data_IF_734550823994
#
_entry.id   IF_734550823994
#
_cell.length_a   1.000
_cell.length_b   1.000
_cell.length_c   1.000
_cell.angle_alpha   90.00
_cell.angle_beta   90.00
_cell.angle_gamma   90.00
#
_symmetry.space_group_name_H-M   'P 1'
#
loop_
_entity.id
_entity.type
_entity.pdbx_description
1 polymer ?
#
# COMPACT_ATOMS: atom_id res chain seq x y z
N UNK A 1 3.76 8.27 -9.96
CA UNK A 1 3.40 7.08 -9.91
C UNK A 1 3.37 6.22 -11.33
N UNK A 2 3.06 7.15 -12.29
CA UNK A 2 3.67 6.09 -13.73
C UNK A 2 4.90 6.60 -14.26
N UNK A 3 5.94 7.23 -13.86
CA UNK A 3 7.22 7.41 -14.44
C UNK A 3 7.97 6.36 -13.59
N UNK A 4 7.66 6.21 -12.12
CA UNK A 4 8.44 5.36 -11.55
C UNK A 4 8.13 3.65 -11.86
N UNK A 5 6.75 3.43 -12.22
CA UNK A 5 6.74 2.08 -12.74
C UNK A 5 7.26 1.37 -14.09
N UNK A 6 7.14 3.03 -14.89
CA UNK A 6 7.93 2.92 -16.39
C UNK A 6 9.23 2.17 -16.25
N UNK A 7 9.80 3.70 -15.45
CA UNK A 7 11.60 3.16 -14.99
C UNK A 7 11.59 2.14 -14.58
N UNK A 8 10.73 1.61 -13.49
CA UNK A 8 11.26 -0.15 -12.78
C UNK A 8 10.94 -1.13 -14.08
N UNK A 9 9.92 -1.30 -14.95
CA UNK A 9 9.50 -1.90 -16.38
C UNK A 9 11.20 -2.20 -17.16
N UNK A 10 11.49 -1.12 -17.33
CA UNK A 10 13.02 -0.45 -18.10
C UNK A 10 14.21 -1.92 -17.16
N UNK A 11 13.94 -0.97 -15.96
CA UNK A 11 15.30 -1.77 -14.96
C UNK A 11 15.22 -3.10 -14.84
N UNK A 12 13.91 -3.94 -14.79
CA UNK A 12 13.64 -5.22 -14.75
C UNK A 12 13.95 -5.92 -16.05
N UNK A 13 13.85 -5.63 -17.26
CA UNK A 13 14.11 -5.99 -18.03
C UNK A 13 15.98 -5.98 -18.19
N UNK A 14 16.70 -5.15 -17.72
CA UNK A 14 17.73 -5.18 -17.83
C UNK A 14 18.35 -6.33 -16.75
N UNK A 15 17.52 -6.24 -15.49
CA UNK A 15 17.96 -6.76 -14.44
C UNK A 15 17.71 -8.75 -15.18
N UNK A 16 16.63 -8.65 -16.05
CA UNK A 16 16.28 -10.31 -16.50
C UNK A 16 17.54 -10.67 -17.19
N UNK A 17 17.85 -9.84 -18.10
CA UNK A 17 19.44 -10.49 -19.05
C UNK A 17 20.72 -9.96 -18.38
N UNK A 18 20.85 -10.06 -16.71
CA UNK A 18 21.99 -10.21 -16.07
C UNK A 18 22.57 -8.57 -16.56
N UNK A 19 22.29 -7.73 -16.53
CA UNK A 19 23.11 -6.25 -16.83
C UNK A 19 22.54 -5.73 -15.65
N UNK A 20 23.24 -6.12 -14.57
CA UNK A 20 22.50 -5.72 -13.05
C UNK A 20 23.04 -4.33 -13.05
N UNK A 21 24.34 -3.95 -13.04
CA UNK A 21 24.61 -2.26 -13.03
C UNK A 21 23.71 -1.54 -13.83
N UNK A 22 23.80 -1.41 -14.78
CA UNK A 22 22.72 -0.82 -15.71
C UNK A 22 21.58 -0.76 -15.25
N UNK A 23 20.70 -1.91 -14.73
CA UNK A 23 19.55 -2.16 -13.92
C UNK A 23 19.65 -0.82 -12.55
N UNK A 24 20.46 -1.09 -11.46
CA UNK A 24 20.32 -0.49 -10.59
C UNK A 24 20.82 1.48 -11.20
N UNK A 25 21.66 1.16 -12.43
CA UNK A 25 21.82 2.87 -12.52
C UNK A 25 20.49 3.25 -12.81
N UNK A 26 19.33 2.56 -13.71
CA UNK A 26 18.00 3.35 -14.21
C UNK A 26 17.53 3.34 -13.26
N UNK A 27 17.38 2.23 -12.29
CA UNK A 27 16.68 2.41 -11.17
C UNK A 27 16.65 3.79 -10.21
N UNK A 28 18.16 3.84 -10.15
CA UNK A 28 18.90 5.20 -9.15
C UNK A 28 17.95 6.82 -9.74
N UNK A 29 18.17 6.44 -11.15
CA UNK A 29 17.77 7.44 -11.74
C UNK A 29 16.52 8.01 -11.77
N UNK A 30 15.42 6.85 -11.75
CA UNK A 30 13.81 6.56 -11.47
C UNK A 30 13.86 7.30 -9.97
N UNK A 31 14.72 6.88 -9.15
CA UNK A 31 14.04 7.27 -7.66
C UNK A 31 14.91 8.65 -7.42
N UNK A 32 15.74 9.44 -8.51
CA UNK A 32 16.37 10.82 -8.35
C UNK A 32 14.99 11.76 -8.80
N UNK A 33 14.09 11.19 -9.83
CA UNK A 33 13.61 11.83 -10.63
C UNK A 33 11.89 11.96 -9.87
N UNK A 34 11.78 11.00 -9.06
CA UNK A 34 10.09 10.37 -9.05
C UNK A 34 10.24 10.86 -7.47
N UNK A 35 11.66 10.23 -6.76
CA UNK A 35 11.35 10.52 -5.24
C UNK A 35 10.56 8.98 -4.59
N UNK A 36 10.36 7.92 -5.51
CA UNK A 36 9.83 6.00 -5.66
C UNK A 36 11.03 5.21 -5.61
N UNK A 37 11.46 4.52 -4.79
CA UNK A 37 12.63 3.71 -4.97
C UNK A 37 11.80 2.18 -5.01
N UNK A 38 12.05 1.55 -6.43
CA UNK A 38 11.53 0.02 -6.46
C UNK A 38 12.72 -0.54 -7.21
N UNK A 39 13.07 -2.08 -6.96
CA UNK A 39 14.10 -2.21 -6.56
C UNK A 39 13.87 -2.71 -7.91
N UNK A 40 15.37 -2.80 -9.08
CA UNK A 40 14.56 -3.84 -10.13
C UNK A 40 14.10 -4.88 -10.52
N UNK A 41 14.36 -5.89 -9.68
CA UNK A 41 14.31 -7.58 -9.25
C UNK A 41 12.88 -7.74 -8.82
N UNK A 42 11.84 -6.58 -7.99
CA UNK A 42 10.51 -6.78 -7.43
C UNK A 42 9.44 -6.81 -8.68
N UNK A 43 8.37 -7.54 -8.38
CA UNK A 43 7.59 -8.05 -9.00
C UNK A 43 5.95 -7.09 -9.19
N UNK A 44 6.16 -6.44 -9.89
CA UNK A 44 4.68 -5.53 -9.37
C UNK A 44 3.97 -5.61 -11.38
N UNK A 45 2.94 -6.43 -10.91
CA UNK A 45 1.91 -6.84 -11.67
C UNK A 45 1.08 -5.62 -12.89
N UNK A 46 0.78 -5.59 -13.77
CA UNK A 46 0.03 -4.23 -14.58
C UNK A 46 -1.45 -4.05 -13.68
N UNK A 47 -2.08 -2.74 -13.49
CA UNK A 47 -2.87 -1.91 -12.80
C UNK A 47 -2.55 -1.96 -11.24
N UNK A 48 -1.33 -1.67 -11.40
CA UNK A 48 -0.47 -1.01 -9.66
C UNK A 48 -0.66 0.15 -10.04
N UNK A 49 -1.13 1.05 -9.17
CA UNK A 49 -1.47 2.39 -8.88
C UNK A 49 -0.28 2.82 -7.95
N UNK A 50 1.00 3.85 -8.47
CA UNK A 50 1.09 4.90 -6.84
C UNK A 50 0.77 6.01 -6.81
N UNK A 51 0.06 6.31 -5.59
CA UNK A 51 -0.50 7.72 -5.53
C UNK A 51 0.25 8.74 -4.72
N UNK A 52 0.67 9.89 -4.69
CA UNK A 52 1.21 10.85 -4.87
C UNK A 52 2.83 10.30 -4.77
N UNK A 53 3.09 9.22 -4.30
CA UNK A 53 4.73 8.14 -4.19
C UNK A 53 5.45 8.85 -3.49
N UNK A 54 5.89 9.78 -3.11
CA UNK A 54 6.96 9.88 -2.15
C UNK A 54 7.63 9.69 -1.62
N UNK A 55 8.42 9.25 -1.19
CA UNK A 55 8.90 8.68 -0.25
C UNK A 55 8.63 6.53 -0.05
N UNK A 56 7.84 6.55 -1.31
CA UNK A 56 7.87 4.57 -1.70
C UNK A 56 8.56 3.91 -2.05
N UNK A 57 9.17 2.78 -0.93
CA UNK A 57 10.43 1.90 -0.84
C UNK A 57 9.86 0.73 -1.37
N UNK A 58 9.89 -0.16 -2.40
CA UNK A 58 9.73 -1.09 -2.78
C UNK A 58 10.82 -2.49 -3.20
N UNK A 59 10.95 -3.23 -2.32
CA UNK A 59 11.90 -4.36 -1.93
C UNK A 59 12.40 -5.04 -3.02
N UNK A 60 13.59 -5.75 -3.04
CA UNK A 60 13.89 -6.87 -4.20
C UNK A 60 13.05 -7.70 -4.10
N UNK A 61 11.64 -8.66 -3.05
CA UNK A 61 11.73 -9.56 -3.46
C UNK A 61 10.18 -9.52 -3.05
N UNK A 62 9.75 -8.57 -3.15
CA UNK A 62 8.54 -7.91 -2.95
C UNK A 62 7.66 -8.13 -4.54
N UNK A 63 6.46 -8.70 -3.91
CA UNK A 63 5.30 -9.15 -4.87
C UNK A 63 4.11 -8.23 -4.83
N UNK A 64 3.93 -7.53 -5.71
CA UNK A 64 2.76 -6.25 -5.50
C UNK A 64 1.73 -7.13 -6.71
N UNK A 65 0.64 -7.29 -6.55
CA UNK A 65 -0.27 -7.83 -7.52
C UNK A 65 -1.50 -6.60 -8.27
N UNK A 66 -1.76 -7.26 -9.21
CA UNK A 66 -2.98 -6.30 -9.61
C UNK A 66 -4.02 -5.58 -9.24
N UNK A 67 -4.51 -4.31 -9.69
CA UNK A 67 -5.35 -3.67 -8.69
C UNK A 67 -4.75 -2.86 -7.32
N UNK A 68 -3.45 -3.13 -6.70
CA UNK A 68 -3.16 -2.52 -5.68
C UNK A 68 -2.63 -1.49 -5.93
N UNK A 69 -2.79 -0.05 -4.45
CA UNK A 69 -3.03 0.90 -4.79
C UNK A 69 -1.67 1.73 -3.54
N UNK A 70 -1.11 2.22 -3.53
CA UNK A 70 0.41 2.39 -2.71
C UNK A 70 0.22 3.80 -2.39
N UNK A 71 -0.02 4.67 -1.34
CA UNK A 71 -0.05 5.50 -1.14
C UNK A 71 1.80 6.61 -1.04
N UNK A 72 1.79 7.63 -0.71
CA UNK A 72 3.16 8.15 -0.46
C UNK A 72 4.00 7.65 0.99
N UNK A 73 5.06 7.20 0.87
CA UNK A 73 6.25 7.14 2.43
C UNK A 73 5.74 5.36 2.30
N UNK A 74 5.02 4.90 1.72
CA UNK A 74 4.84 3.46 2.17
C UNK A 74 6.31 2.45 2.36
N UNK A 75 6.87 1.95 2.71
CA UNK A 75 7.52 0.90 3.01
C UNK A 75 7.14 -0.50 2.36
N UNK A 76 7.40 -1.39 1.80
CA UNK A 76 7.37 -2.59 0.87
C UNK A 76 9.03 -3.29 1.70
N UNK A 77 9.43 -3.69 2.68
CA UNK A 77 10.63 -3.86 3.38
C UNK A 77 10.71 -5.43 3.93
N UNK A 78 11.98 -5.68 4.36
CA UNK A 78 12.72 -6.48 5.24
C UNK A 78 12.32 -6.24 6.76
N UNK A 79 12.93 -7.42 7.56
CA UNK A 79 12.67 -7.21 8.59
C UNK A 79 13.89 -7.19 9.90
N UNK A 80 14.83 -6.78 8.47
CA UNK A 80 16.35 -6.68 9.41
C UNK A 80 17.04 -8.69 9.25
N UNK A 81 15.98 -9.52 9.44
CA UNK A 81 16.83 -10.69 9.51
C UNK A 81 17.78 -11.10 8.26
N UNK A 82 19.20 -11.77 9.20
CA UNK A 82 20.05 -12.17 7.76
C UNK A 82 19.41 -12.93 6.84
N UNK A 83 18.82 -12.71 6.28
CA UNK A 83 18.12 -13.74 4.96
C UNK A 83 19.23 -14.23 4.00
N UNK A 84 19.51 -15.40 3.97
CA UNK A 84 20.69 -16.01 3.54
C UNK A 84 20.05 -15.06 1.61
N UNK A 85 20.95 -15.01 1.00
CA UNK A 85 21.39 -14.28 -0.26
C UNK A 85 20.15 -15.08 -1.08
N UNK A 86 19.43 -14.57 -1.63
CA UNK A 86 17.89 -15.54 -2.36
C UNK A 86 17.30 -15.51 -1.59
N UNK A 87 16.80 -15.54 -0.70
CA UNK A 87 15.70 -15.88 -0.06
C UNK A 87 14.68 -15.00 -0.06
N UNK A 88 13.48 -14.91 -0.25
CA UNK A 88 11.96 -14.05 0.00
C UNK A 88 12.21 -13.66 1.46
N UNK A 89 12.39 -11.75 1.36
CA UNK A 89 12.13 -11.25 2.91
C UNK A 89 11.31 -10.00 2.64
N UNK A 90 10.42 -9.87 1.60
CA UNK A 90 9.64 -8.73 1.33
C UNK A 90 8.36 -9.14 1.09
N UNK A 91 7.58 -8.31 1.64
CA UNK A 91 6.10 -8.66 1.42
C UNK A 91 5.98 -9.22 0.05
N UNK A 92 4.46 -9.82 -0.13
CA UNK A 92 2.89 -10.37 -1.37
C UNK A 92 2.33 -9.29 -0.94
N UNK A 93 2.05 -8.54 -1.53
CA UNK A 93 0.20 -7.78 -1.45
C UNK A 93 -0.35 -8.44 -2.63
N UNK A 94 -1.35 -8.58 -2.05
CA UNK A 94 -2.26 -9.34 -2.86
C UNK A 94 -3.31 -8.54 -3.25
N UNK A 95 -4.31 -8.91 -4.60
CA UNK A 95 -4.73 -8.36 -5.49
C UNK A 95 -5.59 -7.43 -4.58
N UNK A 96 -5.65 -6.03 -5.57
CA UNK A 96 -6.94 -5.10 -4.94
C UNK A 96 -6.61 -4.37 -3.20
N UNK A 97 -5.58 -4.82 -2.96
CA UNK A 97 -5.31 -4.00 -1.69
C UNK A 97 -4.88 -2.50 -1.64
N UNK A 98 -5.26 -2.06 -0.57
CA UNK A 98 -5.11 -0.33 -0.97
C UNK A 98 -4.17 -0.24 0.46
N UNK A 99 -3.01 0.44 0.29
CA UNK A 99 -2.14 0.79 1.66
C UNK A 99 -1.49 2.11 1.44
N UNK A 100 -2.14 2.27 2.75
CA UNK A 100 -2.31 3.90 2.77
C UNK A 100 -0.89 4.99 3.37
N UNK A 101 -0.95 5.89 3.26
CA UNK A 101 0.43 6.99 3.28
C UNK A 101 0.84 6.44 4.84
N UNK A 102 2.51 6.22 4.58
CA UNK A 102 3.22 6.41 5.56
C UNK A 102 3.40 4.80 6.04
N UNK A 103 2.43 3.78 5.62
CA UNK A 103 2.39 2.34 6.14
C UNK A 103 3.84 1.64 5.92
N UNK A 104 4.37 0.81 6.81
CA UNK A 104 5.48 0.11 6.86
C UNK A 104 5.68 -1.45 6.79
N UNK A 105 4.97 -1.99 6.01
CA UNK A 105 4.77 -3.75 5.54
C UNK A 105 6.48 -4.34 5.17
N UNK A 106 6.48 -4.89 6.91
CA UNK A 106 7.87 -5.61 6.70
C UNK A 106 7.87 -7.19 6.66
N UNK A 107 8.94 -7.68 6.36
CA UNK A 107 9.21 -9.53 6.36
C UNK A 107 8.80 -9.84 5.21
N UNK A 108 8.58 -11.48 5.19
CA UNK A 108 8.10 -11.96 4.63
C UNK A 108 6.59 -12.53 5.02
N UNK A 109 5.53 -11.41 5.05
CA UNK A 109 4.25 -12.34 5.02
C UNK A 109 3.67 -11.16 3.76
N UNK A 110 2.47 -11.88 3.55
CA UNK A 110 1.43 -11.73 3.08
C UNK A 110 0.32 -10.96 3.35
N UNK A 111 -0.09 -9.59 2.70
CA UNK A 111 -1.58 -8.86 2.66
C UNK A 111 -2.35 -9.34 1.83
N UNK A 112 -3.77 -9.93 2.44
CA UNK A 112 -4.64 -10.48 2.13
C UNK A 112 -5.68 -9.29 0.31
N UNK A 113 -6.19 -9.98 -0.15
CA UNK A 113 -7.03 -9.80 -1.80
C UNK A 113 -7.61 -8.66 -0.73
N UNK A 114 -8.22 -7.00 -1.11
CA UNK A 114 -9.20 -6.14 -1.13
C UNK A 114 -8.98 -5.87 0.43
N UNK A 115 -8.02 -5.82 1.34
CA UNK A 115 -7.60 -5.35 2.59
C UNK A 115 -6.93 -4.07 2.52
N UNK A 116 -7.15 -3.84 3.79
CA UNK A 116 -6.54 -2.09 3.72
C UNK A 116 -5.43 -1.87 4.89
N UNK A 117 -4.45 -1.41 4.56
CA UNK A 117 -3.58 -1.36 5.60
C UNK A 117 -3.47 0.52 5.95
N UNK A 118 -4.24 0.62 7.41
CA UNK A 118 -4.16 2.11 7.72
C UNK A 118 -3.20 2.99 7.30
N UNK A 119 -3.03 4.40 7.44
CA UNK A 119 -1.62 5.22 7.44
C UNK A 119 -0.89 5.00 9.03
N UNK A 120 0.29 5.02 8.65
CA UNK A 120 1.25 5.28 9.66
C UNK A 120 1.39 3.68 10.12
N UNK A 121 0.42 2.58 9.72
CA UNK A 121 0.89 1.28 10.28
C UNK A 121 1.67 0.76 9.84
N UNK A 122 2.43 -0.12 11.09
CA UNK A 122 3.53 -1.34 10.78
C UNK A 122 3.12 -2.65 10.98
N UNK A 123 2.83 -3.53 9.76
CA UNK A 123 2.54 -4.33 9.46
C UNK A 123 3.51 -5.42 9.57
N UNK A 124 3.83 -6.32 10.56
CA UNK A 124 4.57 -7.57 11.18
C UNK A 124 4.23 -8.63 11.05
N UNK A 125 2.74 -8.92 10.50
CA UNK A 125 2.13 -10.46 10.66
C UNK A 125 1.43 -10.70 9.12
N UNK A 126 1.03 -12.07 8.73
CA UNK A 126 0.14 -11.63 7.75
C UNK A 126 -1.22 -11.20 7.69
N UNK A 127 -2.07 -10.23 6.74
CA UNK A 127 -2.95 -9.88 6.46
C UNK A 127 -4.07 -10.96 5.96
N UNK A 128 -5.14 -11.42 6.61
CA UNK A 128 -6.46 -12.18 6.25
C UNK A 128 -7.00 -11.00 4.81
N UNK A 129 -7.76 -11.71 3.73
CA UNK A 129 -8.31 -10.69 2.81
C UNK A 129 -9.61 -9.78 3.20
N UNK A 130 -9.93 -9.10 2.90
CA UNK A 130 -10.79 -7.98 3.46
C UNK A 130 -10.54 -7.43 4.74
N UNK A 131 -9.53 -7.40 5.24
CA UNK A 131 -9.44 -6.99 6.64
C UNK A 131 -8.64 -5.61 6.50
N UNK A 132 -8.92 -4.80 7.68
CA UNK A 132 -8.69 -2.96 8.00
C UNK A 132 -7.48 -3.67 9.25
N UNK A 133 -6.40 -3.24 8.78
CA UNK A 133 -5.23 -3.29 10.19
C UNK A 133 -4.71 -2.08 10.26
N UNK A 134 -4.64 -1.43 11.44
CA UNK A 134 -3.82 -0.09 11.33
C UNK A 134 -3.27 0.12 13.16
N UNK A 135 -2.20 0.70 13.21
CA UNK A 135 -2.01 1.14 14.13
C UNK A 135 -0.25 0.52 14.17
N UNK A 136 0.65 0.58 15.39
CA UNK A 136 2.16 0.58 15.57
C UNK A 136 1.85 -0.18 17.52
N UNK A 137 1.93 -1.73 16.95
CA UNK A 137 2.52 -2.50 15.66
C UNK A 137 0.69 -2.93 14.96
N UNK A 138 0.85 -2.91 13.69
CA UNK A 138 -0.64 -2.87 13.35
C UNK A 138 -1.93 -4.22 13.71
N UNK A 139 -2.02 -3.78 14.11
CA UNK A 139 -3.62 -4.86 14.62
C UNK A 139 -5.07 -5.21 13.31
N UNK A 140 -5.52 -5.88 13.45
CA UNK A 140 -6.69 -5.83 12.32
C UNK A 140 -7.87 -5.59 13.28
N UNK A 141 -8.62 -4.30 12.94
CA UNK A 141 -9.74 -4.01 13.74
C UNK A 141 -10.99 -4.06 12.90
N UNK A 142 -11.11 -4.67 11.54
CA UNK A 142 -12.29 -5.16 11.16
C UNK A 142 -11.80 -5.90 9.97
N UNK A 143 -13.15 -6.93 10.07
CA UNK A 143 -12.88 -7.67 8.70
C UNK A 143 -14.30 -7.68 8.03
N UNK A 144 -14.21 -7.62 6.47
CA UNK A 144 -15.39 -6.95 5.60
C UNK A 144 -15.84 -8.59 5.90
N UNK A 145 -16.48 -8.86 5.66
CA UNK A 145 -17.67 -10.08 5.14
C UNK A 145 -18.57 -9.50 3.98
N UNK A 146 -18.94 -10.50 3.05
CA UNK A 146 -19.68 -10.41 2.03
C UNK A 146 -20.61 -10.84 2.27
N UNK A 147 -21.80 -10.61 3.56
CA UNK A 147 -23.28 -11.05 3.22
C UNK A 147 -23.81 -10.45 2.18
N UNK A 148 -24.58 -11.40 1.05
CA UNK A 148 -25.06 -11.56 0.08
C UNK A 148 -24.46 -11.84 -0.99
N UNK A 149 -23.06 -12.56 -1.44
CA UNK A 149 -22.42 -12.92 -2.25
C UNK A 149 -22.89 -14.08 -2.38
N UNK A 150 -23.39 -14.52 -3.50
CA UNK A 150 -24.02 -16.32 -3.10
C UNK A 150 -22.78 -16.63 -4.43
N UNK A 151 -22.57 -18.09 -4.08
CA UNK A 151 -21.09 -18.76 -4.90
C UNK A 151 -20.83 -19.19 -5.69
N UNK A 152 -20.87 -17.20 -6.42
CA UNK A 152 -20.48 -16.77 -7.92
C UNK A 152 -19.73 -15.29 -8.10
N UNK A 153 -18.29 -15.45 -7.24
CA UNK A 153 -17.60 -14.09 -7.41
C UNK A 153 -17.31 -13.44 -6.22
N UNK A 154 -16.21 -14.34 -5.76
CA UNK A 154 -15.42 -13.28 -4.68
C UNK A 154 -14.89 -12.69 -4.79
N UNK A 155 -15.25 -12.08 -6.54
CA UNK A 155 -14.17 -10.80 -7.11
C UNK A 155 -14.97 -9.23 -7.14
N UNK A 156 -15.89 -9.49 -6.76
CA UNK A 156 -16.90 -8.41 -7.22
C UNK A 156 -17.24 -7.66 -5.94
N UNK A 157 -17.17 -8.31 -4.67
CA UNK A 157 -17.76 -8.25 -3.32
C UNK A 157 -17.25 -7.14 -2.88
N UNK A 158 -16.18 -6.80 -2.99
CA UNK A 158 -15.03 -5.47 -1.64
C UNK A 158 -14.95 -4.51 -2.58
N UNK A 159 -15.80 -4.04 -3.53
CA UNK A 159 -15.60 -2.99 -4.34
C UNK A 159 -16.30 -2.53 -4.95
N UNK A 160 -17.81 -2.25 -4.08
CA UNK A 160 -18.77 -1.66 -4.51
C UNK A 160 -18.64 -0.08 -4.54
N UNK A 161 -19.43 0.52 -5.65
CA UNK A 161 -18.69 1.84 -6.02
C UNK A 161 -19.42 2.43 -5.01
N UNK A 162 -20.19 2.40 -4.24
CA UNK A 162 -20.91 2.92 -2.96
C UNK A 162 -19.57 4.02 -2.50
N UNK A 163 -18.88 3.61 -2.22
CA UNK A 163 -17.95 4.18 -0.94
C UNK A 163 -17.45 5.60 -1.35
N UNK A 164 -17.13 5.85 -2.72
CA UNK A 164 -16.59 7.14 -3.40
C UNK A 164 -17.84 7.85 -3.55
N UNK A 165 -18.83 7.83 -3.23
CA UNK A 165 -20.12 9.21 -3.18
C UNK A 165 -20.75 9.37 -1.85
N UNK A 166 -20.02 9.03 -0.95
CA UNK A 166 -20.81 9.29 0.48
C UNK A 166 -19.81 9.86 1.62
N UNK A 167 -18.83 10.38 1.02
CA UNK A 167 -17.68 11.80 1.44
C UNK A 167 -18.41 12.58 1.34
N UNK A 168 -19.49 13.05 0.41
CA UNK A 168 -19.51 14.48 0.30
C UNK A 168 -20.97 15.07 1.01
N UNK A 169 -21.59 14.12 2.24
CA UNK A 169 -22.58 14.60 2.97
C UNK A 169 -22.47 14.07 4.06
N UNK A 170 -21.29 14.98 4.88
CA UNK A 170 -22.07 15.22 6.23
C UNK A 170 -20.54 16.26 6.51
N UNK A 171 -20.79 17.48 6.12
CA UNK A 171 -19.70 18.76 6.58
C UNK A 171 -20.53 19.57 7.38
N UNK A 172 -21.87 19.35 7.98
CA UNK A 172 -22.79 20.86 7.88
C UNK A 172 -23.32 20.87 9.51
N UNK A 173 -22.90 19.89 10.27
CA UNK A 173 -23.13 19.90 12.04
C UNK A 173 -22.15 20.22 12.76
N UNK A 174 -21.22 21.17 12.68
CA UNK A 174 -20.55 21.65 13.68
C UNK A 174 -20.12 23.04 13.51
N UNK A 175 -21.16 23.82 13.65
CA UNK A 175 -20.76 24.93 13.95
C UNK A 175 -22.23 25.92 14.98
N UNK A 176 -22.57 25.15 16.28
CA UNK A 176 -23.17 25.88 16.45
C UNK A 176 -23.27 25.55 18.13
N UNK A 177 -22.36 25.54 18.88
CA UNK A 177 -22.65 25.54 20.71
C UNK A 177 -20.70 26.23 21.08
N UNK A 178 -20.44 27.24 20.82
CA UNK A 178 -19.92 28.32 21.65
C UNK A 178 -20.15 29.54 21.32
N UNK A 179 -21.25 29.55 22.04
CA UNK A 179 -21.99 31.44 22.37
C UNK A 179 -22.72 31.20 23.31
N UNK A 180 -22.26 30.90 24.45
CA UNK A 180 -23.17 30.94 25.98
C UNK A 180 -21.58 30.61 26.73
N UNK A 181 -20.72 31.24 27.41
CA UNK A 181 -20.39 31.91 28.48
C UNK A 181 -19.71 33.12 28.82
N UNK A 182 -19.63 33.98 28.83
CA UNK A 182 -19.49 35.28 29.15
C UNK A 182 -20.26 36.23 29.56
N UNK A 183 -20.53 36.16 30.60
CA UNK A 183 -21.67 37.03 31.55
C UNK A 183 -21.93 36.29 32.72
N UNK A 184 -21.25 36.57 34.05
CA UNK A 184 -21.30 36.76 35.33
C UNK A 184 -20.10 36.63 36.36
N UNK A 185 -19.24 37.85 36.45
CA UNK A 185 -19.23 38.08 37.93
C UNK A 185 -18.37 39.79 37.79
N UNK A 186 -19.32 40.58 38.09
CA UNK A 186 -18.63 41.69 38.88
C UNK A 186 -18.09 41.56 40.13
#
# INVERSE_FOLDING_TARGET
GVHALHNHRVAGFFYKIHLKLLARMIAGWGRFTTGIEIHPAAKIAPGVFIDHGAGVVIGETAVVEEGVVIYQGVTLGGKGDHAAKGQKRHPTIKKSAVIYAGAKVLGDITVGEYSVIGAGSVVLKDVPPCATVVGVPGRIIKIRTCDGCGNKGKEACCLSKKSLSASSEKTDDIADSSSAAENQNE
#
